data_IF_440118664793
#
_entry.id   IF_440118664793
#
_cell.length_a   1.000
_cell.length_b   1.000
_cell.length_c   1.000
_cell.angle_alpha   90.00
_cell.angle_beta   90.00
_cell.angle_gamma   90.00
#
_symmetry.space_group_name_H-M   'P 1'
#
loop_
_entity.id
_entity.type
_entity.pdbx_description
1 polymer ?
#
# COMPACT_ATOMS: atom_id res chain seq x y z
N UNK A 1 16.50 13.14 -0.61
CA UNK A 1 15.73 12.71 -1.55
C UNK A 1 14.11 12.30 -0.58
N UNK A 2 12.99 13.55 -0.38
CA UNK A 2 11.78 13.30 0.71
C UNK A 2 11.11 12.42 -0.09
N UNK A 3 10.64 11.27 0.41
CA UNK A 3 9.58 10.07 -0.42
C UNK A 3 8.90 10.88 -0.84
N UNK A 4 7.92 10.50 -2.39
CA UNK A 4 6.91 10.95 -2.51
C UNK A 4 5.61 10.41 -1.90
N UNK A 5 4.74 11.26 -1.54
CA UNK A 5 3.05 10.16 -1.34
C UNK A 5 2.16 10.94 -1.90
N UNK A 6 1.22 9.67 -1.78
CA UNK A 6 -0.06 10.16 -2.87
C UNK A 6 -1.42 9.37 -1.70
N UNK A 7 -2.42 10.45 -1.37
CA UNK A 7 -3.20 10.10 -0.68
C UNK A 7 -4.76 10.18 -1.45
N UNK A 8 -5.14 8.83 -0.65
CA UNK A 8 -7.09 8.72 -1.49
C UNK A 8 -7.56 8.82 -0.59
N UNK A 9 -8.56 9.22 -0.40
CA UNK A 9 -10.03 9.27 0.66
C UNK A 9 -11.05 8.65 -0.09
N UNK A 10 -11.66 7.53 0.64
CA UNK A 10 -12.88 7.07 -0.26
C UNK A 10 -13.64 6.50 1.02
N UNK A 11 -14.83 7.08 1.00
CA UNK A 11 -16.30 6.46 1.63
C UNK A 11 -16.53 4.96 1.04
N UNK A 12 -17.21 4.20 1.61
CA UNK A 12 -17.51 3.03 1.27
C UNK A 12 -18.38 1.94 2.17
N UNK A 13 -18.91 0.36 1.56
CA UNK A 13 -19.61 -0.21 2.15
C UNK A 13 -18.31 -1.09 2.96
N UNK A 14 -18.02 -1.64 4.08
CA UNK A 14 -17.51 -3.07 4.50
C UNK A 14 -17.15 -3.86 3.53
N UNK A 15 -18.39 -4.24 2.75
CA UNK A 15 -17.86 -5.69 2.07
C UNK A 15 -17.24 -5.25 0.97
N UNK A 16 -16.75 -3.83 0.43
CA UNK A 16 -16.07 -3.53 -0.47
C UNK A 16 -14.83 -3.22 -0.60
N UNK A 17 -14.01 -2.90 0.70
CA UNK A 17 -13.19 -2.87 1.13
C UNK A 17 -11.99 -3.56 -0.01
N UNK A 18 -12.39 -4.86 0.24
CA UNK A 18 -11.05 -6.04 -0.41
C UNK A 18 -10.69 -5.62 -2.03
N UNK A 19 -11.62 -5.17 -3.07
CA UNK A 19 -11.69 -4.97 -4.08
C UNK A 19 -11.48 -3.16 -4.05
N UNK A 20 -11.59 -2.35 -3.82
CA UNK A 20 -11.79 -1.04 -4.18
C UNK A 20 -10.12 -0.78 -3.57
N UNK A 21 -9.20 -1.70 -2.36
CA UNK A 21 -8.13 -1.14 -1.90
C UNK A 21 -7.15 -2.38 -2.98
N UNK A 22 -7.79 -3.14 -3.45
CA UNK A 22 -6.75 -4.74 -4.39
C UNK A 22 -6.55 -3.88 -5.94
N UNK A 23 -7.70 -3.29 -6.18
CA UNK A 23 -7.84 -2.26 -7.44
C UNK A 23 -6.57 -0.85 -7.57
N UNK A 24 -7.05 -0.32 -6.54
CA UNK A 24 -5.92 0.60 -6.38
C UNK A 24 -4.27 0.37 -6.41
N UNK A 25 -3.88 -0.95 -5.43
CA UNK A 25 -2.29 -1.46 -5.10
C UNK A 25 -2.01 -2.05 -6.09
N UNK A 26 -2.91 -3.28 -6.64
CA UNK A 26 -2.69 -3.87 -8.46
C UNK A 26 -2.06 -2.97 -9.15
N UNK A 27 -2.77 -1.75 -9.74
CA UNK A 27 -2.60 -0.97 -10.69
C UNK A 27 -1.25 0.35 -10.43
N UNK A 28 -1.42 0.26 -9.00
CA UNK A 28 0.15 0.73 -8.74
C UNK A 28 1.54 -0.16 -9.19
N UNK A 29 1.55 -1.22 -8.08
CA UNK A 29 1.94 -2.32 -8.54
C UNK A 29 2.44 -2.74 -10.53
N UNK A 30 1.36 -3.16 -10.71
CA UNK A 30 1.44 -3.12 -11.63
C UNK A 30 2.82 -2.16 -12.90
N UNK A 31 2.74 -0.66 -12.35
CA UNK A 31 3.30 0.41 -12.91
C UNK A 31 4.65 0.16 -12.31
N UNK A 32 4.95 -0.40 -11.10
CA UNK A 32 5.71 -0.73 -10.35
C UNK A 32 6.58 -2.39 -10.14
N UNK A 33 6.19 -3.17 -11.53
CA UNK A 33 6.79 -4.04 -11.39
C UNK A 33 7.33 -3.82 -12.61
N UNK A 34 8.59 -5.31 -13.00
CA UNK A 34 9.17 -5.51 -14.26
C UNK A 34 8.79 -7.11 -14.69
N UNK A 35 9.34 -7.55 -15.32
CA UNK A 35 9.60 -9.15 -15.68
C UNK A 35 11.03 -9.01 -15.05
N UNK A 36 11.34 -10.42 -14.93
CA UNK A 36 12.74 -10.87 -15.04
C UNK A 36 14.22 -10.56 -15.24
N UNK A 37 14.93 -9.70 -14.22
CA UNK A 37 16.19 -8.95 -14.82
C UNK A 37 16.94 -10.87 -15.21
N UNK A 38 17.34 -10.56 -16.57
CA UNK A 38 18.03 -11.58 -17.27
C UNK A 38 19.96 -11.30 -17.20
N UNK A 39 20.80 -11.60 -16.04
CA UNK A 39 22.43 -10.54 -16.70
C UNK A 39 22.72 -11.17 -17.05
N UNK A 40 24.08 -10.85 -18.17
CA UNK A 40 24.53 -11.63 -18.84
C UNK A 40 25.53 -11.94 -17.85
N UNK A 41 26.35 -13.58 -18.62
CA UNK A 41 27.50 -13.65 -17.70
C UNK A 41 28.50 -12.95 -18.17
N UNK A 42 29.54 -12.62 -16.18
CA UNK A 42 30.82 -11.85 -16.53
C UNK A 42 30.22 -10.01 -16.98
N UNK A 43 29.15 -9.94 -17.30
CA UNK A 43 28.82 -8.32 -17.38
C UNK A 43 27.56 -7.92 -16.69
N UNK A 44 28.38 -7.24 -15.41
CA UNK A 44 27.06 -7.27 -14.10
C UNK A 44 26.58 -5.91 -14.50
N UNK A 45 26.58 -5.36 -15.99
CA UNK A 45 25.19 -4.25 -16.13
C UNK A 45 25.15 -4.15 -17.84
N UNK A 46 25.12 -5.21 -18.16
CA UNK A 46 24.24 -5.86 -19.00
C UNK A 46 23.27 -7.02 -18.88
N UNK A 47 21.63 -6.39 -18.90
CA UNK A 47 20.88 -7.46 -18.81
C UNK A 47 19.81 -7.14 -19.80
N UNK A 48 18.60 -8.08 -19.71
CA UNK A 48 17.47 -8.17 -20.46
C UNK A 48 16.28 -8.15 -19.52
N UNK A 49 14.93 -7.57 -20.20
CA UNK A 49 14.04 -7.67 -19.20
C UNK A 49 13.28 -8.39 -19.53
N UNK A 50 12.48 -9.12 -18.54
CA UNK A 50 11.35 -10.40 -19.32
C UNK A 50 10.00 -9.85 -19.62
N UNK A 51 9.09 -10.43 -20.18
CA UNK A 51 8.03 -9.58 -20.35
C UNK A 51 6.84 -10.05 -18.95
N UNK A 52 6.64 -8.40 -18.52
CA UNK A 52 5.22 -8.73 -17.92
C UNK A 52 3.95 -8.99 -18.43
N UNK A 53 3.61 -10.40 -17.73
CA UNK A 53 2.13 -10.49 -18.13
C UNK A 53 1.05 -10.08 -17.07
N UNK A 54 -0.12 -9.96 -17.44
CA UNK A 54 -1.39 -9.23 -16.49
C UNK A 54 -2.58 -9.96 -17.15
N UNK A 55 -3.62 -9.41 -15.96
CA UNK A 55 -4.55 -10.29 -16.08
C UNK A 55 -5.87 -9.52 -15.92
N UNK A 56 -7.12 -9.33 -15.87
CA UNK A 56 -7.96 -8.35 -15.92
C UNK A 56 -8.86 -9.35 -14.64
N UNK A 57 -9.17 -8.86 -13.73
CA UNK A 57 -9.92 -9.06 -12.34
C UNK A 57 -11.02 -8.49 -12.34
N UNK A 58 -12.25 -9.09 -12.75
CA UNK A 58 -13.90 -8.53 -12.26
C UNK A 58 -14.26 -8.34 -10.21
N UNK A 59 -14.41 -7.72 -10.09
CA UNK A 59 -15.16 -7.00 -9.00
C UNK A 59 -17.07 -7.73 -8.82
N UNK A 60 -16.66 -7.89 -7.50
CA UNK A 60 -18.48 -8.89 -7.42
C UNK A 60 -19.24 -7.85 -6.85
N UNK A 61 -18.54 -6.92 -5.41
CA UNK A 61 -19.22 -5.56 -4.76
C UNK A 61 -19.11 -4.12 -5.48
N UNK A 62 -18.40 -4.05 -6.66
CA UNK A 62 -18.20 -2.94 -7.10
C UNK A 62 -18.63 -3.40 -8.76
N UNK A 63 -19.15 -2.57 -9.64
CA UNK A 63 -19.04 -2.31 -11.31
C UNK A 63 -17.98 -2.18 -11.73
N UNK A 64 -16.41 -2.71 -11.63
CA UNK A 64 -15.71 -2.63 -11.89
C UNK A 64 -14.52 -3.43 -12.05
N UNK A 65 -13.61 -3.27 -13.07
CA UNK A 65 -12.83 -4.76 -13.24
C UNK A 65 -11.03 -3.63 -13.73
N UNK A 66 -10.54 -4.23 -12.68
CA UNK A 66 -8.99 -4.02 -12.57
C UNK A 66 -7.80 -4.55 -13.28
N UNK A 67 -7.04 -4.37 -13.73
CA UNK A 67 -5.80 -5.27 -14.24
C UNK A 67 -4.36 -5.78 -13.27
N UNK A 68 -3.99 -6.29 -13.10
CA UNK A 68 -3.35 -7.02 -12.00
C UNK A 68 -1.84 -7.90 -12.62
N UNK A 69 -0.71 -7.39 -12.20
CA UNK A 69 0.42 -8.40 -12.76
C UNK A 69 -0.30 -10.32 -12.61
N UNK A 70 0.08 -10.93 -13.61
CA UNK A 70 0.44 -12.39 -13.71
C UNK A 70 1.02 -12.97 -12.63
N UNK A 71 0.83 -12.64 -11.65
CA UNK A 71 1.78 -13.15 -10.51
C UNK A 71 1.19 -13.80 -9.06
N UNK A 72 0.39 -14.99 -9.15
CA UNK A 72 0.23 -15.90 -7.62
C UNK A 72 0.68 -15.26 -6.71
N UNK A 73 1.95 -15.02 -6.54
CA UNK A 73 2.47 -14.93 -5.22
C UNK A 73 2.95 -13.34 -5.03
N UNK A 74 2.50 -12.70 -5.76
CA UNK A 74 2.42 -11.06 -5.32
C UNK A 74 0.83 -10.56 -5.06
N UNK A 75 -0.34 -11.37 -5.87
CA UNK A 75 -1.51 -11.27 -5.88
C UNK A 75 -1.53 -11.92 -4.00
N UNK A 76 -1.57 -13.40 -3.88
CA UNK A 76 -1.33 -13.76 -2.12
C UNK A 76 -0.96 -12.65 -1.73
N UNK A 77 0.29 -11.77 -1.71
CA UNK A 77 1.06 -10.72 -0.59
C UNK A 77 -0.28 -9.80 -0.79
N UNK A 78 -0.87 -9.31 -1.75
CA UNK A 78 -1.40 -8.13 -1.38
C UNK A 78 -2.88 -8.11 -0.87
N UNK A 79 -3.45 -9.57 -1.10
CA UNK A 79 -4.73 -9.84 -0.86
C UNK A 79 -4.70 -10.42 1.08
N UNK A 80 -3.77 -10.74 1.53
CA UNK A 80 -3.35 -11.32 2.84
C UNK A 80 -3.47 -9.80 3.37
N UNK A 81 -2.85 -8.68 3.19
CA UNK A 81 -2.48 -7.65 3.53
C UNK A 81 -3.87 -6.71 3.68
N UNK A 82 -4.82 -6.95 2.63
CA UNK A 82 -5.93 -5.83 2.17
C UNK A 82 -7.00 -6.89 3.40
N UNK A 83 -7.20 -8.31 3.53
CA UNK A 83 -7.74 -8.64 4.24
C UNK A 83 -7.84 -8.61 5.81
N UNK A 84 -6.49 -8.45 6.23
CA UNK A 84 -6.44 -8.57 7.70
C UNK A 84 -7.00 -7.01 7.78
N UNK A 85 -6.43 -5.47 7.03
CA UNK A 85 -7.31 -4.25 7.02
C UNK A 85 -8.49 -5.00 7.39
N UNK A 86 -9.29 -5.09 6.23
CA UNK A 86 -10.69 -5.38 6.42
C UNK A 86 -11.58 -5.79 6.94
N UNK A 87 -11.00 -7.16 7.60
CA UNK A 87 -11.44 -7.58 8.82
C UNK A 87 -11.24 -7.05 10.21
N UNK A 88 -10.39 -6.54 10.19
CA UNK A 88 -9.94 -5.23 11.25
C UNK A 88 -10.75 -4.27 11.45
N UNK A 89 -11.08 -3.59 10.34
CA UNK A 89 -11.88 -2.16 9.60
C UNK A 89 -13.25 -2.59 10.37
N UNK A 90 -13.92 -3.73 9.32
CA UNK A 90 -15.53 -4.25 10.26
C UNK A 90 -15.46 -4.89 11.14
N UNK A 91 -14.34 -5.55 12.12
CA UNK A 91 -14.81 -5.97 13.64
C UNK A 91 -15.20 -4.50 13.97
N UNK A 92 -14.18 -3.19 13.61
CA UNK A 92 -14.28 -2.29 14.79
C UNK A 92 -15.46 -1.46 14.08
N UNK A 93 -16.00 -1.37 13.17
CA UNK A 93 -17.64 -0.84 12.56
C UNK A 93 -18.63 -1.70 13.23
N UNK A 94 -18.66 -2.97 13.74
CA UNK A 94 -19.35 -4.08 14.10
C UNK A 94 -19.26 -3.78 15.87
N UNK A 95 -18.24 -3.23 16.30
CA UNK A 95 -18.16 -3.35 17.91
C UNK A 95 -18.65 -1.57 17.93
N UNK A 96 -18.64 -0.60 17.63
CA UNK A 96 -18.94 0.63 17.19
C UNK A 96 -20.08 1.34 16.37
N UNK A 97 -20.88 0.29 16.84
CA UNK A 97 -22.65 0.43 16.24
C UNK A 97 -23.04 1.18 17.19
N UNK A 98 -22.84 1.94 18.25
CA UNK A 98 -23.43 2.69 19.26
C UNK A 98 -22.95 4.17 19.03
N UNK A 99 -21.44 4.17 18.22
CA UNK A 99 -20.59 5.16 18.37
C UNK A 99 -21.36 6.67 17.46
N UNK A 100 -21.22 7.42 17.42
CA UNK A 100 -21.09 8.57 16.39
C UNK A 100 -20.13 9.34 15.86
N UNK A 101 -19.40 8.60 15.90
CA UNK A 101 -17.86 8.67 14.75
C UNK A 101 -17.70 7.51 14.13
N UNK A 102 -17.71 7.86 12.71
CA UNK A 102 -17.46 6.75 11.82
C UNK A 102 -16.21 6.04 11.92
N UNK A 103 -16.50 4.48 11.47
CA UNK A 103 -15.05 3.60 11.15
C UNK A 103 -14.42 3.97 10.55
N UNK A 104 -12.97 4.17 10.52
CA UNK A 104 -12.06 4.71 9.92
C UNK A 104 -10.72 4.09 9.70
N UNK A 105 -9.93 3.77 8.70
CA UNK A 105 -9.01 3.41 8.73
C UNK A 105 -7.73 3.59 7.22
N UNK A 106 -6.53 3.47 7.47
CA UNK A 106 -6.03 3.31 6.52
C UNK A 106 -4.84 2.80 6.18
N UNK A 107 -5.06 2.21 5.14
CA UNK A 107 -3.73 1.21 4.36
C UNK A 107 -2.73 1.69 3.14
N UNK A 108 -1.52 1.86 3.56
CA UNK A 108 -0.26 1.96 2.84
C UNK A 108 0.56 1.19 2.14
N UNK A 109 0.76 1.37 0.80
CA UNK A 109 1.50 0.95 -0.13
C UNK A 109 3.17 1.80 -0.04
N UNK A 110 3.97 0.86 0.26
CA UNK A 110 5.27 2.05 0.29
C UNK A 110 6.14 1.28 -0.14
N UNK A 111 6.94 1.91 -1.37
CA UNK A 111 8.10 1.75 -1.96
C UNK A 111 9.28 2.41 -0.96
N UNK A 112 10.28 1.04 -1.27
CA UNK A 112 11.90 2.15 -1.01
C UNK A 112 12.91 0.99 -0.98
N UNK A 113 13.93 2.19 -1.03
CA UNK A 113 15.40 1.08 -0.90
C UNK A 113 16.15 0.36 -0.14
N UNK A 114 17.26 -0.08 -0.17
CA UNK A 114 17.53 -0.60 0.23
C UNK A 114 19.16 0.26 0.69
N UNK A 115 19.68 0.52 1.64
CA UNK A 115 21.13 0.98 1.82
C UNK A 115 21.77 0.30 2.95
N UNK A 116 23.33 -0.66 2.45
CA UNK A 116 24.07 -1.57 3.62
C UNK A 116 24.84 -0.11 4.30
N UNK A 117 24.46 0.06 5.34
CA UNK A 117 24.68 0.76 6.45
C UNK A 117 25.83 0.00 7.47
N UNK A 118 27.21 0.20 7.43
CA UNK A 118 28.06 -0.37 8.15
C UNK A 118 27.95 -0.08 9.40
N UNK A 119 28.47 -0.51 10.26
CA UNK A 119 28.53 -2.52 10.45
C UNK A 119 27.05 -3.15 10.55
N UNK A 120 26.32 -3.56 9.58
CA UNK A 120 25.43 -4.89 9.89
C UNK A 120 23.78 -3.93 9.86
N UNK A 121 23.81 -3.00 9.54
CA UNK A 121 22.28 -2.14 9.69
C UNK A 121 21.46 -2.00 8.02
N UNK A 122 21.34 -3.26 7.36
CA UNK A 122 20.42 -2.47 6.28
C UNK A 122 19.16 -1.49 6.47
N UNK A 123 19.20 0.06 5.88
CA UNK A 123 18.38 0.82 6.37
C UNK A 123 17.49 0.60 5.05
N UNK A 124 16.17 0.90 5.13
CA UNK A 124 15.40 0.98 4.64
C UNK A 124 14.76 2.12 4.21
N UNK A 125 15.06 3.27 2.80
CA UNK A 125 14.68 4.02 2.58
C UNK A 125 13.24 4.64 1.78
N UNK A 126 12.08 4.91 2.06
CA UNK A 126 10.98 4.90 1.48
C UNK A 126 11.65 5.97 0.34
N UNK A 127 10.51 5.94 -0.67
CA UNK A 127 11.18 6.74 -2.51
C UNK A 127 9.68 7.44 -2.95
N UNK A 128 8.67 6.08 -2.45
CA UNK A 128 7.03 6.54 -2.58
C UNK A 128 5.96 5.78 -1.62
N UNK A 129 5.13 6.56 -1.47
CA UNK A 129 3.70 6.16 -0.25
C UNK A 129 2.57 6.47 -1.44
N UNK A 130 1.83 5.54 -1.13
CA UNK A 130 0.05 5.23 -1.58
C UNK A 130 -0.56 4.70 -0.84
N UNK A 131 -1.19 6.15 0.47
CA UNK A 131 -1.94 6.18 1.46
C UNK A 131 -3.94 6.11 0.30
N UNK A 132 -4.26 5.00 1.31
CA UNK A 132 -5.75 4.44 0.79
C UNK A 132 -6.40 4.72 2.42
N UNK A 133 -7.23 6.02 2.73
CA UNK A 133 -7.94 5.86 3.93
C UNK A 133 -9.10 6.15 3.23
N UNK A 134 -9.93 4.80 3.78
CA UNK A 134 -11.28 4.67 4.03
C UNK A 134 -12.09 5.14 4.87
N UNK A 135 -13.40 5.61 4.91
CA UNK A 135 -14.29 5.55 5.72
C UNK A 135 -15.57 4.48 5.56
N UNK A 136 -15.71 4.01 6.46
CA UNK A 136 -16.84 3.02 6.44
C UNK A 136 -18.31 3.30 7.01
N UNK A 137 -19.55 3.56 5.90
CA UNK A 137 -20.82 3.92 6.11
C UNK A 137 -21.72 2.36 5.81
N UNK A 138 -22.73 2.49 6.40
CA UNK A 138 -23.78 1.66 6.32
C UNK A 138 -25.15 1.96 5.60
N UNK A 139 -25.56 1.56 4.79
CA UNK A 139 -26.81 2.09 4.01
C UNK A 139 -27.57 0.79 4.52
N UNK A 140 -28.73 1.72 4.54
CA UNK A 140 -30.17 0.84 4.85
C UNK A 140 -31.28 0.52 3.89
N UNK A 141 -31.04 1.14 2.80
CA UNK A 141 -31.80 0.76 1.74
C UNK A 141 -31.45 0.47 0.36
N UNK A 142 -31.81 -0.72 -1.05
CA UNK A 142 -31.01 -1.07 -1.91
C UNK A 142 -30.65 0.00 -2.60
N UNK A 143 -31.77 1.17 -2.56
CA UNK A 143 -31.95 2.83 -4.01
C UNK A 143 -30.20 3.71 -3.27
N UNK A 144 -29.99 3.54 -2.05
CA UNK A 144 -28.57 4.36 -1.66
C UNK A 144 -27.13 3.80 -1.71
N UNK A 145 -27.52 2.07 -1.51
CA UNK A 145 -26.43 1.22 -2.25
C UNK A 145 -26.34 1.36 -3.41
N UNK A 146 -27.38 1.24 -4.16
CA UNK A 146 -26.68 1.26 -5.92
C UNK A 146 -26.14 2.99 -5.93
N UNK A 147 -26.69 4.04 -5.41
CA UNK A 147 -25.98 5.54 -5.82
C UNK A 147 -24.57 5.38 -5.45
N UNK A 148 -24.46 4.84 -4.27
CA UNK A 148 -23.22 4.67 -3.44
C UNK A 148 -22.35 3.73 -4.42
N UNK A 149 -22.78 2.50 -4.47
CA UNK A 149 -22.13 1.90 -4.98
C UNK A 149 -21.81 2.75 -6.96
N UNK A 150 -22.78 3.78 -7.54
CA UNK A 150 -22.24 4.23 -9.20
C UNK A 150 -21.11 5.47 -8.40
N UNK A 151 -21.22 5.66 -7.43
CA UNK A 151 -20.54 6.99 -7.03
C UNK A 151 -19.20 6.08 -6.62
N UNK A 152 -18.64 5.55 -5.54
CA UNK A 152 -17.57 4.69 -6.15
C UNK A 152 -16.83 4.16 -6.73
N UNK A 153 -17.47 4.13 -8.15
CA UNK A 153 -17.48 3.34 -9.49
C UNK A 153 -16.54 4.63 -10.06
N UNK A 154 -17.23 5.89 -10.19
CA UNK A 154 -16.71 6.90 -10.69
C UNK A 154 -15.38 7.27 -9.81
N UNK A 155 -15.34 7.21 -8.65
CA UNK A 155 -14.26 7.90 -7.71
C UNK A 155 -12.72 7.10 -7.80
N UNK A 156 -13.44 5.63 -7.63
CA UNK A 156 -12.30 4.55 -8.08
C UNK A 156 -11.85 4.53 -9.66
N UNK A 157 -12.07 5.28 -10.81
CA UNK A 157 -11.88 5.36 -12.07
C UNK A 157 -10.98 6.49 -11.86
N UNK A 158 -11.32 7.58 -11.34
CA UNK A 158 -10.78 8.95 -11.55
C UNK A 158 -9.41 8.69 -11.01
N UNK A 159 -9.25 7.69 -9.47
CA UNK A 159 -8.12 7.62 -8.73
C UNK A 159 -7.16 6.69 -9.77
N UNK A 160 -7.47 5.32 -10.55
CA UNK A 160 -6.98 4.91 -11.39
C UNK A 160 -6.22 5.90 -12.62
N UNK A 161 -7.16 6.65 -13.12
CA UNK A 161 -6.58 7.46 -13.88
C UNK A 161 -5.87 8.70 -13.50
N UNK A 162 -5.58 8.36 -12.03
CA UNK A 162 -5.11 9.53 -11.63
C UNK A 162 -3.45 9.17 -11.39
N UNK A 163 -3.86 7.61 -11.50
CA UNK A 163 -2.63 6.78 -10.96
C UNK A 163 -1.55 6.88 -12.04
N UNK A 164 -2.41 6.65 -13.18
CA UNK A 164 -1.28 6.79 -14.64
C UNK A 164 -0.96 7.90 -15.05
N UNK A 165 -1.75 9.19 -14.53
CA UNK A 165 -1.09 10.56 -14.49
C UNK A 165 0.18 11.05 -14.07
N UNK A 166 0.38 10.12 -12.68
CA UNK A 166 1.32 10.06 -11.66
C UNK A 166 2.56 9.46 -11.80
N UNK A 167 2.46 8.15 -12.64
CA UNK A 167 3.41 7.36 -13.29
C UNK A 167 3.90 8.09 -14.50
N UNK A 168 3.25 8.97 -15.25
CA UNK A 168 3.91 9.72 -16.72
C UNK A 168 4.35 10.66 -16.17
N UNK A 169 4.70 11.22 -15.03
CA UNK A 169 5.40 12.40 -14.58
C UNK A 169 6.77 11.94 -14.44
N UNK A 170 7.86 13.40 -14.96
CA UNK A 170 9.51 12.83 -14.75
C UNK A 170 9.74 13.14 -13.40
N UNK A 171 9.21 12.13 -12.49
CA UNK A 171 9.52 11.97 -10.93
C UNK A 171 10.48 10.85 -11.17
N UNK A 172 11.18 11.18 -9.73
CA UNK A 172 12.36 9.93 -9.59
C UNK A 172 11.70 8.54 -9.46
N UNK A 173 12.33 8.14 -9.84
CA UNK A 173 12.40 6.58 -9.72
C UNK A 173 13.83 5.38 -9.53
N UNK A 174 13.96 4.74 -8.71
CA UNK A 174 15.49 4.05 -8.46
C UNK A 174 15.64 3.80 -9.99
N UNK A 175 16.99 4.22 -10.15
CA UNK A 175 17.80 3.22 -11.34
C UNK A 175 17.59 2.01 -11.36
N UNK A 176 17.48 0.68 -12.40
CA UNK A 176 18.08 -0.42 -12.46
C UNK A 176 19.41 -0.23 -12.20
N UNK A 177 20.24 -1.10 -10.88
CA UNK A 177 21.13 -1.13 -10.56
C UNK A 177 22.21 -2.47 -11.29
N UNK A 178 23.38 -2.36 -11.02
CA UNK A 178 24.09 -3.76 -11.21
C UNK A 178 23.59 -5.00 -10.69
N UNK A 179 24.59 -6.32 -11.13
CA UNK A 179 23.39 -7.61 -10.84
C UNK A 179 23.87 -7.63 -9.00
N UNK A 180 24.81 -7.03 -8.79
CA UNK A 180 25.22 -7.39 -6.97
C UNK A 180 24.50 -6.51 -6.28
N UNK A 181 23.98 -5.40 -6.80
CA UNK A 181 22.58 -4.68 -6.25
C UNK A 181 21.34 -4.64 -6.20
N UNK A 182 21.34 -5.73 -7.04
CA UNK A 182 19.78 -5.83 -7.68
C UNK A 182 18.75 -5.62 -6.18
N UNK A 183 19.14 -6.64 -5.74
CA UNK A 183 18.12 -6.62 -4.40
C UNK A 183 18.48 -5.65 -3.45
N UNK A 184 18.81 -4.22 -3.61
CA UNK A 184 18.65 -3.68 -2.91
C UNK A 184 17.59 -2.69 -3.13
N UNK A 185 17.32 -2.87 -4.82
CA UNK A 185 15.97 -2.07 -5.26
C UNK A 185 15.01 -2.91 -5.33
N UNK A 186 15.33 -4.15 -6.09
CA UNK A 186 14.21 -5.37 -6.50
C UNK A 186 13.85 -6.08 -5.35
N UNK A 187 12.53 -6.27 -5.41
CA UNK A 187 12.44 -7.64 -4.74
C UNK A 187 12.86 -9.32 -5.67
N UNK A 188 13.35 -9.86 -5.47
CA UNK A 188 14.08 -11.06 -6.15
C UNK A 188 13.63 -12.19 -5.57
N UNK A 189 12.58 -12.77 -4.60
CA UNK A 189 11.90 -13.46 -4.38
C UNK A 189 10.67 -14.21 -5.42
N UNK A 190 10.16 -13.58 -5.91
CA UNK A 190 9.14 -13.36 -6.96
C UNK A 190 9.48 -14.36 -7.75
N UNK A 191 9.03 -15.17 -8.45
CA UNK A 191 9.73 -16.08 -9.38
C UNK A 191 9.45 -15.40 -11.20
N UNK A 192 8.51 -14.78 -10.84
CA UNK A 192 7.83 -14.76 -12.29
C UNK A 192 7.73 -13.09 -13.02
N UNK A 193 7.77 -12.50 -11.72
CA UNK A 193 7.77 -11.12 -12.06
C UNK A 193 8.75 -10.28 -11.00
N UNK A 194 9.13 -8.86 -11.01
CA UNK A 194 10.15 -8.62 -10.25
C UNK A 194 9.50 -7.29 -9.77
N UNK A 195 9.19 -6.75 -8.76
CA UNK A 195 8.62 -5.78 -8.25
C UNK A 195 9.62 -4.52 -7.32
N UNK A 196 9.88 -3.30 -7.77
CA UNK A 196 10.87 -3.10 -6.74
C UNK A 196 10.15 -3.50 -5.23
N UNK A 197 11.02 -2.79 -4.36
CA UNK A 197 10.93 -3.09 -3.22
C UNK A 197 9.79 -2.67 -2.19
N UNK A 198 8.53 -3.47 -2.00
CA UNK A 198 7.66 -2.79 -1.54
C UNK A 198 7.14 -3.53 -0.29
N UNK A 199 6.50 -2.36 0.86
CA UNK A 199 5.92 -2.72 1.63
C UNK A 199 4.72 -2.89 2.05
N UNK A 200 2.99 -3.33 2.81
CA UNK A 200 2.16 -3.28 2.81
C UNK A 200 1.78 -2.63 4.18
N UNK A 201 1.20 -1.77 4.92
CA UNK A 201 0.88 -1.82 6.39
C UNK A 201 -0.18 -0.54 6.76
N UNK A 202 -0.79 -0.85 7.63
CA UNK A 202 -1.87 0.11 7.49
C UNK A 202 -2.07 0.30 9.20
N UNK A 203 -3.00 1.47 9.52
CA UNK A 203 -3.12 1.61 10.54
C UNK A 203 -4.73 2.04 10.98
N UNK A 204 -5.27 1.74 11.56
CA UNK A 204 -6.48 1.86 12.66
C UNK A 204 -6.88 3.03 13.58
N UNK A 205 -7.85 2.97 13.30
CA UNK A 205 -8.31 4.62 14.38
C UNK A 205 -7.87 4.67 15.76
N UNK A 206 -8.02 3.60 16.27
CA UNK A 206 -7.15 3.13 17.56
C UNK A 206 -5.74 3.08 18.01
N UNK A 207 -5.10 3.10 16.44
CA UNK A 207 -3.51 3.45 16.67
C UNK A 207 -3.39 5.00 16.87
N UNK A 208 -4.34 5.82 15.76
CA UNK A 208 -4.35 6.66 15.69
C UNK A 208 -4.38 8.04 16.66
N UNK A 209 -5.32 7.52 17.94
CA UNK A 209 -5.42 7.74 19.13
C UNK A 209 -4.09 7.58 19.86
N UNK A 210 -3.67 6.79 20.31
CA UNK A 210 -2.41 6.31 20.89
C UNK A 210 -1.29 7.18 20.57
N UNK A 211 -1.28 7.61 19.01
CA UNK A 211 0.27 8.76 18.00
C UNK A 211 -0.36 9.74 18.88
N UNK A 212 -1.65 10.25 19.12
CA UNK A 212 -2.11 11.98 19.07
C UNK A 212 -2.03 12.03 20.52
N UNK A 213 -2.47 10.81 21.95
CA UNK A 213 -2.55 11.25 23.26
C UNK A 213 -0.77 11.35 23.91
N UNK A 214 0.48 10.92 22.56
CA UNK A 214 1.62 11.11 23.43
C UNK A 214 2.35 12.38 22.69
N UNK A 215 1.58 13.20 22.02
CA UNK A 215 1.70 14.39 21.31
C UNK A 215 1.24 15.66 22.59
N UNK A 216 0.50 14.97 23.12
CA UNK A 216 -0.52 15.79 24.33
C UNK A 216 0.11 15.65 25.48
N UNK A 217 1.14 15.69 25.82
CA UNK A 217 1.76 15.58 27.25
C UNK A 217 1.24 15.37 28.44
N UNK A 218 0.73 14.04 28.99
CA UNK A 218 0.53 13.50 30.62
C UNK A 218 1.63 12.37 30.16
N UNK A 219 2.54 12.10 31.15
CA UNK A 219 3.39 10.93 31.37
C UNK A 219 2.62 9.73 32.31
N UNK A 220 2.28 9.22 32.78
CA UNK A 220 2.43 7.94 33.78
C UNK A 220 2.74 6.99 32.77
N UNK A 221 4.41 6.50 33.89
CA UNK A 221 5.47 5.79 33.51
C UNK A 221 4.45 4.00 33.68
N UNK A 222 4.07 2.91 33.37
CA UNK A 222 4.15 2.15 32.75
C UNK A 222 3.44 0.99 31.99
N UNK A 223 4.48 0.63 31.11
CA UNK A 223 4.18 -0.82 30.11
C UNK A 223 5.36 -0.44 29.37
N UNK A 224 6.21 -1.37 29.47
CA UNK A 224 6.94 -1.65 28.37
C UNK A 224 6.77 -2.47 27.70
N UNK A 225 6.40 -1.94 26.07
CA UNK A 225 6.30 -3.20 25.20
C UNK A 225 7.32 -2.62 24.27
N UNK A 226 8.21 -3.83 23.44
CA UNK A 226 8.85 -3.56 22.52
C UNK A 226 8.67 -3.02 21.20
N UNK A 227 7.45 -3.37 21.24
CA UNK A 227 6.76 -2.83 19.51
C UNK A 227 6.85 -1.22 19.50
N UNK A 228 6.42 -0.67 20.69
CA UNK A 228 6.59 0.79 20.66
C UNK A 228 7.55 2.07 20.36
N UNK A 229 8.57 1.09 20.84
CA UNK A 229 9.88 1.86 19.80
C UNK A 229 10.51 1.84 18.50
N UNK A 230 9.95 0.39 18.17
CA UNK A 230 9.92 0.46 16.40
C UNK A 230 8.75 1.34 15.54
N UNK A 231 7.70 1.78 16.11
CA UNK A 231 6.83 2.38 15.54
C UNK A 231 7.65 4.29 15.94
N UNK A 232 7.43 4.46 16.79
CA UNK A 232 8.43 5.86 17.26
C UNK A 232 9.64 6.00 16.30
N UNK A 233 10.35 4.65 15.97
CA UNK A 233 11.22 5.74 15.45
C UNK A 233 10.71 5.84 13.51
N UNK A 234 10.09 5.28 13.61
CA UNK A 234 9.78 5.39 11.84
C UNK A 234 8.60 6.27 11.86
N UNK A 235 7.71 6.81 12.90
CA UNK A 235 7.29 8.44 12.58
C UNK A 235 8.31 9.71 12.80
N UNK A 236 9.17 9.26 13.62
CA UNK A 236 9.86 10.39 13.47
C UNK A 236 10.76 10.85 12.76
N UNK A 237 11.19 9.82 11.98
CA UNK A 237 12.41 9.83 10.89
C UNK A 237 11.33 10.27 9.77
N UNK A 238 10.15 10.26 9.55
CA UNK A 238 9.10 10.82 8.25
C UNK A 238 8.75 12.60 9.01
N UNK A 239 8.88 12.78 10.19
CA UNK A 239 8.07 14.23 10.11
C UNK A 239 9.63 15.44 10.37
N UNK A 240 10.59 14.91 10.76
CA UNK A 240 11.59 15.41 10.90
C UNK A 240 12.72 15.67 8.67
N UNK A 241 12.20 16.37 8.10
CA UNK A 241 12.49 16.41 7.10
C UNK A 241 11.80 16.59 5.83
#
# INVERSE_FOLDING_TARGET
MNARSQTFELTIEGHQIDEVVSSIFHTILFHRSYGKFDYKPHEENKYSVGTLGYNDVDCNFIDFTYVCCSSSDLNQTVRQHVNQFSNILRNTQDSNVNSANPTSGQISLEFFKKKKHWPFNEICIPWELWNVRLELIKLNNEQERRLSCEKIVNVLTQQIIYICDVMNRNDYVPNIPIKSELDLIFDTTYQDIQPYLFKIHFLTSSQYNYLDDQVAGVSNPSSSSSLGHFVKKTIKDTLLF
#
